data_IF_399910377878
#
_entry.id   IF_399910377878
#
_cell.length_a   1.000
_cell.length_b   1.000
_cell.length_c   1.000
_cell.angle_alpha   90.00
_cell.angle_beta   90.00
_cell.angle_gamma   90.00
#
_symmetry.space_group_name_H-M   'P 1'
#
loop_
_entity.id
_entity.type
_entity.pdbx_description
1 polymer ?
#
# COMPACT_ATOMS: atom_id res chain seq x y z
N UNK A 1 38.31 -5.19 8.52
CA UNK A 1 37.52 -6.10 7.18
C UNK A 1 36.04 -7.21 7.64
N UNK A 2 34.77 -6.37 7.68
CA UNK A 2 34.01 -7.18 8.28
C UNK A 2 33.43 -8.20 7.34
N UNK A 3 33.67 -9.49 7.28
CA UNK A 3 33.45 -10.34 6.46
C UNK A 3 31.87 -10.73 5.80
N UNK A 4 31.99 -10.35 4.32
CA UNK A 4 30.77 -9.97 3.48
C UNK A 4 30.19 -11.85 4.04
N UNK A 5 29.03 -12.06 4.64
CA UNK A 5 28.56 -13.64 4.47
C UNK A 5 27.86 -14.01 3.33
N UNK A 6 28.27 -15.04 2.55
CA UNK A 6 27.66 -15.37 1.59
C UNK A 6 26.15 -15.69 1.54
N UNK A 7 25.58 -15.86 2.98
CA UNK A 7 24.13 -16.58 3.23
C UNK A 7 22.96 -15.18 3.29
N UNK A 8 23.30 -13.97 3.08
CA UNK A 8 22.38 -13.01 3.22
C UNK A 8 22.10 -12.07 1.89
N UNK A 9 22.40 -13.11 0.96
CA UNK A 9 21.93 -12.80 -0.60
C UNK A 9 20.70 -13.76 -1.24
N UNK A 10 19.41 -13.74 -0.04
CA UNK A 10 18.59 -14.54 -0.95
C UNK A 10 17.73 -13.03 -1.80
N UNK A 11 17.62 -14.00 -3.29
CA UNK A 11 17.71 -12.86 -4.56
C UNK A 11 16.00 -12.39 -3.74
N UNK A 12 15.76 -11.00 -3.66
CA UNK A 12 14.68 -10.47 -3.27
C UNK A 12 13.85 -10.26 -4.40
N UNK A 13 12.18 -11.02 -3.95
CA UNK A 13 11.26 -11.12 -5.36
C UNK A 13 10.17 -10.95 -4.25
N UNK A 14 9.39 -9.79 -4.96
CA UNK A 14 7.86 -10.07 -4.56
C UNK A 14 7.10 -10.44 -5.03
N UNK A 15 7.15 -10.66 -6.47
CA UNK A 15 5.77 -11.99 -6.72
C UNK A 15 6.13 -13.41 -5.49
N UNK A 16 7.32 -13.45 -4.79
CA UNK A 16 7.15 -14.66 -3.76
C UNK A 16 7.68 -14.18 -2.20
N UNK A 17 6.87 -12.77 -2.38
CA UNK A 17 7.28 -12.37 -0.85
C UNK A 17 8.35 -12.14 0.17
N UNK A 18 9.33 -12.72 -0.79
CA UNK A 18 10.68 -12.60 -0.63
C UNK A 18 11.11 -11.14 -0.28
N UNK A 19 11.29 -10.46 1.18
CA UNK A 19 11.67 -9.50 1.10
C UNK A 19 12.88 -9.43 1.93
N UNK A 20 13.96 -8.13 2.29
CA UNK A 20 15.24 -8.30 3.36
C UNK A 20 14.55 -8.56 4.60
N UNK A 21 15.44 -8.77 5.65
CA UNK A 21 14.89 -8.66 6.89
C UNK A 21 14.56 -7.20 7.89
N UNK A 22 14.84 -6.39 6.81
CA UNK A 22 14.86 -5.04 7.64
C UNK A 22 13.31 -4.92 7.39
N UNK A 23 12.59 -5.67 6.64
CA UNK A 23 11.39 -5.33 5.93
C UNK A 23 10.46 -6.35 7.09
N UNK A 24 10.50 -7.38 7.76
CA UNK A 24 9.98 -8.32 7.87
C UNK A 24 9.09 -8.14 9.26
N UNK A 25 9.41 -6.88 9.68
CA UNK A 25 9.01 -5.88 10.93
C UNK A 25 8.15 -4.91 10.88
N UNK A 26 8.06 -4.45 9.20
CA UNK A 26 8.04 -3.23 8.31
C UNK A 26 6.47 -3.37 8.38
N UNK A 27 5.82 -1.96 8.69
CA UNK A 27 4.02 -2.17 8.13
C UNK A 27 4.10 -1.35 6.16
N UNK A 28 2.99 -1.61 6.29
CA UNK A 28 2.97 -0.88 4.68
C UNK A 28 2.26 0.03 5.10
N UNK A 29 1.79 0.97 4.17
CA UNK A 29 1.04 2.00 4.12
C UNK A 29 0.64 2.19 2.76
N UNK A 30 -0.49 2.41 2.24
CA UNK A 30 -1.80 2.38 0.80
C UNK A 30 -1.26 4.10 0.61
N UNK A 31 -1.18 4.04 -0.72
CA UNK A 31 -1.09 5.91 -1.34
C UNK A 31 -1.91 6.91 -0.98
N UNK A 32 -3.31 6.19 -0.49
CA UNK A 32 -4.14 7.25 0.04
C UNK A 32 -3.48 7.57 1.44
N UNK A 33 -3.07 6.50 2.18
CA UNK A 33 -2.52 7.19 3.64
C UNK A 33 -1.74 8.07 3.38
N UNK A 34 -0.56 7.55 2.73
CA UNK A 34 0.92 8.51 2.60
C UNK A 34 0.55 9.92 2.31
N UNK A 35 -0.39 10.21 1.28
CA UNK A 35 -1.22 11.18 0.89
C UNK A 35 -1.83 12.06 2.06
N UNK A 36 -2.19 11.01 2.88
CA UNK A 36 -3.20 12.10 4.40
C UNK A 36 -2.03 12.46 4.96
N UNK A 37 -1.10 11.43 5.00
CA UNK A 37 0.25 12.09 6.29
C UNK A 37 1.14 13.12 5.67
N UNK A 38 1.63 12.59 4.26
CA UNK A 38 1.39 14.08 3.75
C UNK A 38 1.19 15.42 3.74
N UNK A 39 0.03 15.54 3.43
CA UNK A 39 -0.55 16.68 3.72
C UNK A 39 -1.00 17.20 5.16
N UNK A 40 -0.96 16.60 6.35
CA UNK A 40 -1.03 16.81 7.30
C UNK A 40 0.17 17.15 7.69
N UNK A 41 1.76 16.68 7.17
CA UNK A 41 2.38 17.11 7.34
C UNK A 41 2.94 18.78 7.03
N UNK A 42 2.42 18.41 5.50
CA UNK A 42 2.50 19.99 4.73
C UNK A 42 1.91 21.28 5.47
N UNK A 43 0.46 21.38 6.00
CA UNK A 43 -0.88 22.03 6.81
C UNK A 43 0.16 22.01 8.31
N UNK A 44 1.08 21.53 9.37
CA UNK A 44 1.62 21.75 10.23
C UNK A 44 3.01 22.39 9.79
N UNK A 45 3.60 22.55 8.70
CA UNK A 45 4.65 23.32 8.69
C UNK A 45 4.08 24.52 7.87
N UNK A 46 2.60 24.79 7.64
CA UNK A 46 2.65 26.10 6.96
C UNK A 46 1.58 26.86 7.96
N UNK A 47 1.32 26.04 9.17
CA UNK A 47 0.93 26.94 10.41
C UNK A 47 1.77 26.93 11.21
N UNK A 48 3.69 26.49 11.36
CA UNK A 48 4.65 26.69 12.24
C UNK A 48 4.78 28.84 11.99
N UNK A 49 5.96 28.92 12.74
CA UNK A 49 6.14 30.04 13.07
C UNK A 49 7.61 29.85 12.24
N UNK A 50 8.35 28.57 12.42
CA UNK A 50 9.31 28.52 10.95
C UNK A 50 9.16 27.61 10.34
N UNK A 51 8.15 28.25 9.04
CA UNK A 51 8.30 27.24 7.47
C UNK A 51 9.36 27.00 6.94
N UNK A 52 9.69 25.94 7.04
CA UNK A 52 10.61 24.91 6.17
C UNK A 52 10.37 24.63 4.61
N UNK A 53 10.87 24.43 4.16
CA UNK A 53 10.99 24.55 2.62
C UNK A 53 10.96 22.80 2.52
N UNK A 54 10.11 22.23 2.03
CA UNK A 54 10.21 20.70 1.87
C UNK A 54 11.25 20.13 0.76
N UNK A 55 11.74 19.10 0.50
CA UNK A 55 12.54 18.61 -0.21
C UNK A 55 12.15 18.42 -1.73
N UNK A 56 12.73 18.10 -2.38
CA UNK A 56 11.90 17.67 -3.91
C UNK A 56 11.59 16.28 -4.15
N UNK A 57 11.85 15.35 -3.18
CA UNK A 57 11.47 14.14 -3.19
C UNK A 57 10.14 14.14 -2.41
N UNK A 58 9.80 14.78 -1.12
CA UNK A 58 8.18 14.98 -0.68
C UNK A 58 7.51 15.53 -1.87
N UNK A 59 7.90 16.37 -2.24
CA UNK A 59 6.92 17.25 -3.46
C UNK A 59 6.62 16.47 -4.72
N UNK A 60 7.56 15.33 -5.38
CA UNK A 60 7.07 14.26 -6.20
C UNK A 60 6.17 13.48 -5.25
N UNK A 61 6.24 13.16 -4.10
CA UNK A 61 5.48 12.15 -3.24
C UNK A 61 4.31 12.44 -3.15
N UNK A 62 4.16 13.70 -2.84
CA UNK A 62 3.00 14.35 -2.27
C UNK A 62 2.34 14.19 -3.67
N UNK A 63 2.40 14.73 -4.49
CA UNK A 63 2.06 15.14 -5.99
C UNK A 63 1.86 13.62 -6.13
N UNK A 64 2.40 12.58 -6.70
CA UNK A 64 2.39 11.35 -7.12
C UNK A 64 1.49 10.64 -5.59
N UNK A 65 1.10 10.28 -5.14
CA UNK A 65 -0.40 10.51 -4.36
C UNK A 65 -1.27 10.83 -4.28
N UNK A 66 -1.05 12.47 -4.31
CA UNK A 66 -2.25 12.85 -5.25
C UNK A 66 -2.67 12.52 -6.09
N UNK A 67 -2.30 12.34 -6.97
CA UNK A 67 -3.11 11.69 -8.29
C UNK A 67 -3.37 10.06 -8.65
N UNK A 68 -2.74 9.13 -7.97
CA UNK A 68 -2.80 8.13 -7.91
C UNK A 68 -3.60 7.53 -6.36
N UNK A 69 -4.00 7.93 -5.57
CA UNK A 69 -4.98 7.86 -4.21
C UNK A 69 -6.30 7.10 -4.43
N UNK A 70 -6.70 6.01 -4.16
CA UNK A 70 -7.77 5.64 -4.56
C UNK A 70 -8.65 5.77 -3.37
N UNK A 71 -8.28 6.36 -2.46
CA UNK A 71 -9.47 6.66 -1.50
C UNK A 71 -9.09 7.68 -1.22
N UNK A 72 -9.74 9.02 -0.91
CA UNK A 72 -10.00 10.50 -0.52
C UNK A 72 -10.36 10.26 1.03
N UNK A 73 -11.12 10.12 1.51
CA UNK A 73 -11.86 10.13 2.55
C UNK A 73 -11.13 9.15 3.80
N UNK A 74 -10.48 9.64 5.48
CA UNK A 74 -9.80 8.97 6.43
C UNK A 74 -10.86 8.10 6.42
N UNK A 75 -12.24 8.10 6.58
CA UNK A 75 -12.89 6.77 7.36
C UNK A 75 -12.94 5.77 6.01
N UNK A 76 -12.97 6.06 4.72
CA UNK A 76 -12.95 5.16 4.33
C UNK A 76 -11.76 4.14 3.80
N UNK A 77 -10.57 4.87 4.00
CA UNK A 77 -8.95 4.46 4.09
C UNK A 77 -9.01 3.44 5.68
N UNK A 78 -9.59 4.09 6.28
CA UNK A 78 -9.54 3.57 7.67
C UNK A 78 -10.26 1.69 7.22
N UNK A 79 -11.45 1.82 6.56
CA UNK A 79 -12.33 0.58 6.32
C UNK A 79 -12.00 -0.02 5.58
N UNK A 80 -11.39 0.23 4.53
CA UNK A 80 -10.32 -0.60 3.55
C UNK A 80 -9.75 -1.17 4.35
N UNK A 81 -8.40 -0.60 5.22
CA UNK A 81 -7.49 -1.23 5.76
C UNK A 81 -7.85 -2.10 6.62
N UNK A 82 -9.18 -1.79 7.46
CA UNK A 82 -9.56 -2.59 8.55
C UNK A 82 -10.43 -4.24 7.70
N UNK A 83 -11.35 -3.99 6.36
CA UNK A 83 -11.31 -5.18 5.75
C UNK A 83 -10.68 -5.72 5.43
N UNK A 84 -9.02 -5.27 4.79
CA UNK A 84 -7.88 -6.27 3.85
C UNK A 84 -7.12 -6.80 5.40
N UNK A 85 -7.09 -6.19 6.52
CA UNK A 85 -6.23 -6.93 7.50
C UNK A 85 -7.38 -8.41 8.43
N UNK A 86 -8.40 -8.02 8.33
CA UNK A 86 -9.15 -9.58 8.35
C UNK A 86 -9.37 -10.59 7.24
N UNK A 87 -8.35 -10.29 6.48
CA UNK A 87 -7.95 -11.41 5.64
C UNK A 87 -6.59 -11.91 5.49
N UNK A 88 -6.25 -13.27 4.92
CA UNK A 88 -5.06 -13.82 5.78
C UNK A 88 -4.25 -13.46 4.51
N UNK A 89 -3.88 -12.27 4.49
CA UNK A 89 -3.04 -11.14 3.42
C UNK A 89 -1.71 -11.11 3.77
N UNK A 90 -0.56 -10.78 3.14
CA UNK A 90 0.56 -10.28 3.82
C UNK A 90 0.62 -9.29 3.58
N UNK A 91 1.24 -7.96 4.44
CA UNK A 91 1.57 -6.87 4.29
C UNK A 91 1.55 -5.77 2.99
N UNK A 92 2.43 -6.90 2.21
CA UNK A 92 2.59 -6.55 1.05
C UNK A 92 1.44 -6.83 -0.04
N UNK A 93 0.41 -7.66 -0.16
CA UNK A 93 -0.58 -8.46 -0.92
C UNK A 93 -1.45 -6.96 -0.59
N UNK A 94 -1.95 -6.50 0.41
CA UNK A 94 -2.76 -6.16 1.22
C UNK A 94 -2.56 -4.41 0.87
N UNK A 95 -1.35 -4.01 0.86
CA UNK A 95 -1.04 -2.41 0.17
C UNK A 95 -1.18 -2.32 -1.17
N UNK A 96 -0.58 -3.82 -2.37
CA UNK A 96 -0.55 -4.17 -3.14
C UNK A 96 -2.11 -3.97 -3.93
N UNK A 97 -3.02 -4.77 -3.57
CA UNK A 97 -4.37 -5.10 -3.57
C UNK A 97 -5.45 -2.98 -3.27
N UNK A 98 -5.08 -2.35 -2.01
CA UNK A 98 -5.45 -1.56 -1.73
C UNK A 98 -4.76 -0.14 -2.60
N UNK A 99 -4.11 -0.11 -3.30
CA UNK A 99 -3.20 0.44 -4.61
C UNK A 99 -3.70 0.38 -5.76
N UNK A 100 -3.69 -0.87 -6.21
CA UNK A 100 -4.58 -1.41 -7.86
C UNK A 100 -5.58 -1.42 -7.58
N UNK A 101 -6.44 -2.34 -6.92
CA UNK A 101 -7.72 -1.76 -7.07
C UNK A 101 -8.28 -3.12 -8.02
N UNK A 102 -7.55 -4.28 -8.26
CA UNK A 102 -8.09 -4.87 -9.40
C UNK A 102 -9.16 -5.32 -9.23
N UNK A 103 -10.27 -5.56 -10.79
CA UNK A 103 -11.32 -5.59 -11.04
C UNK A 103 -11.81 -7.42 -11.39
N UNK A 104 -10.94 -8.39 -11.21
CA UNK A 104 -11.05 -9.49 -11.24
C UNK A 104 -9.99 -10.41 -10.22
N UNK A 105 -10.37 -11.78 -10.18
CA UNK A 105 -9.56 -12.30 -9.25
C UNK A 105 -8.35 -12.86 -10.50
N UNK A 106 -8.46 -12.92 -12.17
CA UNK A 106 -7.42 -13.09 -12.60
C UNK A 106 -6.75 -12.00 -13.27
N UNK A 107 -6.97 -10.70 -13.00
CA UNK A 107 -5.98 -9.56 -12.95
C UNK A 107 -5.30 -9.78 -11.68
N UNK A 108 -5.92 -9.71 -10.52
CA UNK A 108 -5.48 -9.75 -8.83
C UNK A 108 -4.19 -10.66 -9.20
N UNK A 109 -4.18 -11.89 -9.55
CA UNK A 109 -2.98 -12.94 -9.47
C UNK A 109 -2.05 -12.80 -10.25
N UNK A 110 -2.77 -11.89 -11.63
CA UNK A 110 -1.80 -11.19 -12.75
C UNK A 110 -0.48 -10.52 -12.00
N UNK A 111 -1.21 -9.62 -11.51
CA UNK A 111 -0.61 -8.29 -10.59
C UNK A 111 0.32 -8.93 -9.66
N UNK A 112 -0.55 -9.47 -9.06
CA UNK A 112 0.43 -10.34 -7.65
C UNK A 112 0.17 -11.45 -7.30
N UNK A 113 1.45 -11.84 -8.19
CA UNK A 113 1.33 -13.60 -8.57
C UNK A 113 1.57 -14.70 -6.73
N UNK A 114 2.10 -13.76 -5.84
CA UNK A 114 1.81 -14.76 -4.43
C UNK A 114 0.02 -14.96 -3.73
N UNK A 115 -0.76 -14.51 -4.63
CA UNK A 115 -1.92 -14.61 -4.75
C UNK A 115 -2.60 -15.77 -4.93
N UNK A 116 -1.68 -16.28 -6.04
CA UNK A 116 -2.03 -17.56 -6.29
C UNK A 116 -2.38 -19.10 -4.99
N UNK A 117 -2.86 -19.59 -5.22
CA UNK A 117 -3.57 -20.38 -4.08
C UNK A 117 -3.74 -19.82 -2.99
N UNK A 118 -4.16 -18.41 -2.65
CA UNK A 118 -4.42 -18.64 -1.52
C UNK A 118 -5.52 -17.99 -1.03
N UNK A 119 -6.46 -17.89 -1.97
CA UNK A 119 -8.07 -17.49 -1.95
C UNK A 119 -8.32 -18.06 -3.19
N UNK A 120 -10.26 -19.09 -3.11
CA UNK A 120 -10.38 -19.06 -4.41
C UNK A 120 -10.86 -17.88 -4.95
N UNK A 121 -11.32 -18.09 -6.39
CA UNK A 121 -11.63 -16.73 -6.84
C UNK A 121 -12.79 -16.67 -6.75
N UNK A 122 -13.66 -17.26 -5.80
CA UNK A 122 -15.21 -16.22 -5.84
C UNK A 122 -14.91 -15.85 -4.04
N UNK A 123 -13.94 -15.77 -3.45
CA UNK A 123 -13.39 -14.84 -1.87
C UNK A 123 -12.72 -14.00 -2.75
N UNK A 124 -11.76 -13.90 -3.49
CA UNK A 124 -11.23 -12.94 -3.93
C UNK A 124 -12.27 -11.78 -5.20
N UNK A 125 -13.23 -12.21 -5.54
CA UNK A 125 -13.55 -11.45 -6.15
C UNK A 125 -14.92 -10.41 -5.13
N UNK A 126 -14.98 -11.41 -4.11
CA UNK A 126 -15.75 -10.57 -2.99
C UNK A 126 -15.04 -9.58 -2.47
N UNK A 127 -13.64 -9.54 -2.01
CA UNK A 127 -12.51 -8.89 -1.37
C UNK A 127 -12.36 -8.08 -2.29
N UNK A 128 -12.39 -8.08 -4.07
CA UNK A 128 -12.48 -6.71 -4.80
C UNK A 128 -13.70 -5.88 -5.00
N UNK A 129 -14.83 -6.88 -5.03
CA UNK A 129 -16.37 -6.13 -5.00
C UNK A 129 -16.40 -5.11 -4.08
N UNK A 130 -16.14 -5.57 -2.08
CA UNK A 130 -16.37 -4.80 -1.79
C UNK A 130 -15.18 -3.54 -1.33
N UNK A 131 -14.21 -3.60 -1.70
CA UNK A 131 -12.75 -2.74 -1.84
C UNK A 131 -13.58 -1.86 -3.24
N UNK A 132 -13.93 -2.17 -4.19
CA UNK A 132 -14.19 -1.33 -5.53
C UNK A 132 -15.93 -0.42 -4.82
N UNK A 133 -16.85 -0.99 -4.21
CA UNK A 133 -17.63 -0.40 -3.44
C UNK A 133 -17.36 0.50 -2.97
N UNK A 134 -16.14 0.52 -2.08
CA UNK A 134 -15.46 1.68 -1.13
C UNK A 134 -14.98 2.51 -1.79
N UNK A 135 -14.34 2.61 -2.88
CA UNK A 135 -14.19 3.31 -4.02
C UNK A 135 -15.04 4.21 -4.70
N UNK A 136 -16.24 3.53 -4.94
CA UNK A 136 -17.23 4.52 -5.76
C UNK A 136 -18.19 5.22 -4.69
N UNK A 137 -18.32 4.89 -3.34
CA UNK A 137 -19.25 5.69 -2.61
C UNK A 137 -18.43 7.36 -1.97
N UNK A 138 -17.40 7.33 -2.79
CA UNK A 138 -16.62 9.29 -2.47
C UNK A 138 -16.70 9.54 -3.32
N UNK A 139 -17.84 9.75 -4.03
CA UNK A 139 -18.34 10.67 -4.95
C UNK A 139 -19.80 11.58 -4.14
#
# INVERSE_FOLDING_TARGET
MAGFNPVDMVEEDAADLQFPKEFESAETLLISEVHMLLEHRKNQNESSEEEQEFSEVFHKTYTYTNEFRKFRNKETIASVRSLLMQKKLHKFELAALGNLCPASPEEAKALIPSLEGRFEDDELQQILDDIGTKRSLQY
#
